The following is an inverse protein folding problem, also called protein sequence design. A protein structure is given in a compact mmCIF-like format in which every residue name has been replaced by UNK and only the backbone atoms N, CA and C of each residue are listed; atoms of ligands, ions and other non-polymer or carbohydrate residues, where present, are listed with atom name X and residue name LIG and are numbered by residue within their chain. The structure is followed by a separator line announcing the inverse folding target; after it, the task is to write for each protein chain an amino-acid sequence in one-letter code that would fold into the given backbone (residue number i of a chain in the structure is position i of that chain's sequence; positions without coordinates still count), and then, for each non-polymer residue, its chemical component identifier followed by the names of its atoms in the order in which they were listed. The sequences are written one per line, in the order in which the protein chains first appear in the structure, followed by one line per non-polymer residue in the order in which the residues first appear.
data_IF_816737333722
#
_entry.id   IF_816737333722
#
_cell.length_a   1.000
_cell.length_b   1.000
_cell.length_c   1.000
_cell.angle_alpha   90.00
_cell.angle_beta   90.00
_cell.angle_gamma   90.00
#
_symmetry.space_group_name_H-M   'P 1'
#
loop_
_entity.id
_entity.type
_entity.pdbx_description
1 polymer ?
#
# COMPACT_ATOMS: atom_id res chain seq x y z
N UNK A 1 36.26 -63.10 26.62
CA UNK A 1 34.59 -63.63 26.49
C UNK A 1 33.49 -62.11 26.85
N UNK A 2 33.98 -61.69 25.31
CA UNK A 2 32.83 -60.23 25.33
C UNK A 2 31.36 -60.72 24.88
N UNK A 3 30.17 -60.27 25.85
CA UNK A 3 29.03 -60.55 25.31
C UNK A 3 28.60 -59.37 24.92
N UNK A 4 28.05 -59.01 23.50
CA UNK A 4 27.30 -58.06 22.75
C UNK A 4 25.81 -58.47 23.15
N UNK A 5 25.20 -57.48 23.66
CA UNK A 5 24.08 -57.05 24.30
C UNK A 5 23.41 -56.27 22.57
N UNK A 6 22.79 -56.59 22.14
CA UNK A 6 21.96 -56.69 20.68
C UNK A 6 21.00 -55.83 21.61
N UNK A 7 21.13 -54.33 21.39
CA UNK A 7 19.86 -53.56 21.57
C UNK A 7 18.66 -53.37 20.24
N UNK A 8 17.32 -53.88 20.51
CA UNK A 8 16.70 -54.26 19.57
C UNK A 8 16.32 -52.27 19.54
N UNK A 9 16.48 -51.15 18.56
CA UNK A 9 16.01 -50.31 18.23
C UNK A 9 14.41 -50.79 17.48
N UNK A 10 13.49 -49.97 17.99
CA UNK A 10 12.49 -50.19 17.37
C UNK A 10 12.44 -49.71 15.76
N UNK A 11 12.51 -50.06 15.08
CA UNK A 11 11.60 -48.96 13.86
C UNK A 11 10.74 -48.72 13.78
N UNK A 12 10.31 -47.62 13.05
CA UNK A 12 9.22 -47.29 12.66
C UNK A 12 8.44 -48.40 11.28
N UNK A 13 7.71 -48.67 11.13
CA UNK A 13 6.96 -48.97 10.25
C UNK A 13 6.77 -48.27 8.95
N UNK A 14 6.49 -48.72 7.75
CA UNK A 14 6.25 -47.82 6.64
C UNK A 14 5.35 -47.38 6.40
N UNK A 15 4.17 -48.08 7.29
CA UNK A 15 2.87 -47.82 7.12
C UNK A 15 2.54 -46.63 8.03
N UNK A 16 3.25 -46.44 9.51
CA UNK A 16 3.53 -45.33 10.73
C UNK A 16 4.01 -43.98 10.34
N UNK A 17 4.85 -44.36 9.29
CA UNK A 17 5.41 -42.86 8.81
C UNK A 17 4.71 -42.71 7.71
N UNK A 18 4.23 -42.94 6.74
CA UNK A 18 3.25 -42.71 5.82
C UNK A 18 1.87 -41.83 6.32
N UNK A 19 1.24 -42.88 7.46
CA UNK A 19 -0.12 -42.12 8.14
C UNK A 19 0.02 -41.24 8.82
N UNK A 20 1.69 -40.44 9.60
CA UNK A 20 1.57 -40.02 10.41
C UNK A 20 2.35 -38.18 9.16
N UNK A 21 3.04 -38.81 8.11
CA UNK A 21 3.06 -37.89 6.91
C UNK A 21 2.11 -37.02 6.21
N UNK A 22 1.00 -38.34 6.31
CA UNK A 22 -0.22 -37.57 5.79
C UNK A 22 -1.27 -36.82 6.54
N UNK A 23 -1.30 -37.09 7.95
CA UNK A 23 -1.97 -36.72 8.86
C UNK A 23 -0.99 -34.49 9.06
N UNK A 24 0.19 -34.65 8.94
CA UNK A 24 0.87 -33.55 9.39
C UNK A 24 1.05 -32.75 7.69
N UNK A 25 0.91 -33.56 6.54
CA UNK A 25 0.22 -33.04 5.18
C UNK A 25 -0.85 -32.10 4.82
N UNK A 26 -2.12 -33.14 5.65
CA UNK A 26 -3.53 -32.42 5.28
C UNK A 26 -2.93 -30.96 6.30
N UNK A 27 -3.02 -30.79 7.65
CA UNK A 27 -2.98 -29.84 8.69
C UNK A 27 -2.16 -29.16 8.16
N UNK A 28 -0.75 -29.06 7.40
CA UNK A 28 -0.11 -28.26 7.13
C UNK A 28 -0.68 -27.16 5.64
N UNK A 29 -1.41 -28.01 5.14
CA UNK A 29 -2.16 -27.32 3.15
C UNK A 29 -3.50 -26.40 4.13
N UNK A 30 -3.75 -27.26 5.38
CA UNK A 30 -4.89 -26.48 6.13
C UNK A 30 -4.16 -24.51 6.06
N UNK A 31 -3.46 -24.91 7.02
CA UNK A 31 -2.76 -23.48 7.43
C UNK A 31 -1.63 -23.01 6.96
N UNK A 32 -1.03 -23.17 5.96
CA UNK A 32 -0.40 -22.97 5.21
C UNK A 32 -0.50 -21.62 4.93
N UNK A 33 -1.49 -21.49 3.60
CA UNK A 33 -2.27 -19.86 2.81
C UNK A 33 -2.33 -19.41 3.73
N UNK A 34 -3.20 -19.70 5.09
CA UNK A 34 -3.29 -18.33 6.63
C UNK A 34 -2.17 -17.61 6.65
N UNK A 35 -1.31 -18.72 6.90
CA UNK A 35 0.39 -18.07 7.55
C UNK A 35 0.69 -17.12 6.32
N UNK A 36 0.94 -17.67 5.01
CA UNK A 36 1.55 -16.64 4.16
C UNK A 36 0.38 -15.31 4.30
N UNK A 37 -0.34 -15.64 4.47
CA UNK A 37 -0.94 -14.44 3.95
C UNK A 37 -0.83 -13.48 4.84
N UNK A 38 -0.80 -13.97 6.11
CA UNK A 38 -0.74 -12.94 7.33
C UNK A 38 0.33 -12.40 7.41
N UNK A 39 1.83 -12.73 6.79
CA UNK A 39 3.28 -12.97 6.38
C UNK A 39 3.18 -11.51 5.84
N UNK A 40 2.24 -11.38 4.65
CA UNK A 40 2.25 -10.69 3.19
C UNK A 40 1.76 -9.47 4.16
N UNK A 41 0.37 -9.53 4.05
CA UNK A 41 -0.13 -8.39 5.37
C UNK A 41 0.78 -7.67 6.19
N UNK A 42 1.58 -8.37 7.13
CA UNK A 42 2.18 -7.73 7.88
C UNK A 42 3.38 -6.30 7.11
N UNK A 43 3.67 -7.54 5.84
CA UNK A 43 5.00 -7.37 4.94
C UNK A 43 4.50 -5.96 4.49
N UNK A 44 3.24 -5.96 3.94
CA UNK A 44 2.48 -5.08 3.36
C UNK A 44 2.55 -3.61 4.51
N UNK A 45 2.10 -3.73 5.96
CA UNK A 45 2.01 -2.37 6.05
C UNK A 45 3.12 -1.96 6.96
N UNK A 46 4.48 -3.13 6.94
CA UNK A 46 5.56 -2.00 6.91
C UNK A 46 6.16 -1.66 5.93
N UNK A 47 6.09 -1.54 4.43
CA UNK A 47 6.36 -1.38 3.99
C UNK A 47 5.87 0.11 3.53
N UNK A 48 4.15 0.13 3.94
CA UNK A 48 3.51 1.66 4.03
C UNK A 48 4.25 2.67 4.70
N UNK A 49 4.44 2.33 6.02
CA UNK A 49 4.82 2.89 7.04
C UNK A 49 6.26 3.34 6.83
N UNK A 50 7.11 2.46 6.37
CA UNK A 50 7.88 2.68 5.44
C UNK A 50 8.55 3.56 4.80
N UNK A 51 7.37 3.46 3.41
CA UNK A 51 7.25 4.50 2.28
C UNK A 51 7.03 5.76 3.55
N UNK A 52 5.93 5.75 4.40
CA UNK A 52 5.41 7.26 4.92
C UNK A 52 6.80 8.20 5.98
N UNK A 53 7.25 7.22 6.57
CA UNK A 53 8.36 7.49 7.40
C UNK A 53 9.76 8.03 6.26
N UNK A 54 10.49 7.69 5.02
CA UNK A 54 10.63 8.04 4.29
C UNK A 54 10.49 8.92 3.20
N UNK A 55 9.36 9.27 3.04
CA UNK A 55 8.84 9.82 2.26
C UNK A 55 8.47 11.19 2.89
N UNK A 56 7.76 11.11 3.61
CA UNK A 56 7.78 12.35 4.74
C UNK A 56 8.91 13.48 4.85
N UNK A 57 9.94 12.53 5.26
CA UNK A 57 11.16 13.26 5.37
C UNK A 57 11.53 13.88 4.35
N UNK A 58 11.41 13.27 3.57
CA UNK A 58 12.38 13.58 1.86
C UNK A 58 11.32 15.31 1.87
N UNK A 59 9.76 14.99 1.68
CA UNK A 59 8.83 15.85 0.98
C UNK A 59 9.56 17.74 2.23
N UNK A 60 9.33 17.00 3.43
CA UNK A 60 9.63 18.27 4.37
C UNK A 60 11.30 18.92 4.57
N UNK A 61 12.30 18.05 3.73
CA UNK A 61 13.67 18.85 3.97
C UNK A 61 13.04 19.86 2.19
N UNK A 62 12.58 18.72 1.36
CA UNK A 62 11.92 19.54 -0.06
C UNK A 62 11.53 21.10 -0.02
N UNK A 63 9.98 20.90 1.14
CA UNK A 63 9.45 22.42 1.49
C UNK A 63 10.46 23.63 2.11
N UNK A 64 11.64 23.13 3.06
CA UNK A 64 12.25 23.69 3.69
C UNK A 64 13.40 24.46 2.81
N UNK A 65 13.60 23.70 1.60
CA UNK A 65 14.89 24.21 1.12
C UNK A 65 13.99 25.31 -0.14
N UNK A 66 12.72 24.61 -0.87
CA UNK A 66 12.25 24.92 -1.96
C UNK A 66 10.82 25.83 -2.02
N UNK A 67 10.79 25.71 -0.40
CA UNK A 67 9.43 26.64 0.03
C UNK A 67 8.43 25.51 -0.21
N UNK A 68 6.95 26.02 0.23
CA UNK A 68 5.91 24.95 0.28
C UNK A 68 5.85 24.96 -1.15
N UNK A 69 4.52 23.51 -1.30
CA UNK A 69 3.97 22.90 -2.58
C UNK A 69 3.79 24.01 -3.53
N UNK A 70 2.87 24.54 -3.38
CA UNK A 70 2.38 25.55 -4.43
C UNK A 70 3.26 26.79 -4.93
N UNK A 71 4.61 27.29 -4.22
CA UNK A 71 6.06 27.59 -4.87
C UNK A 71 6.82 26.96 -6.11
N UNK A 72 6.08 25.51 -6.12
CA UNK A 72 7.29 25.01 -6.96
C UNK A 72 6.92 25.14 -8.55
N UNK A 73 6.00 25.85 -8.85
CA UNK A 73 6.14 25.61 -10.31
C UNK A 73 4.66 24.61 -11.14
N UNK A 74 4.01 24.16 -9.75
CA UNK A 74 3.51 23.20 -10.44
C UNK A 74 1.56 23.53 -10.40
N UNK A 75 1.29 22.98 -11.64
CA UNK A 75 -0.21 23.46 -12.01
C UNK A 75 -0.86 22.10 -11.33
N UNK A 76 -2.65 22.29 -11.45
CA UNK A 76 -3.96 21.38 -11.74
C UNK A 76 -3.36 20.29 -12.56
N UNK A 77 -3.87 19.18 -12.11
CA UNK A 77 -3.41 17.82 -12.72
C UNK A 77 -5.17 18.27 -13.50
N UNK A 78 -4.80 17.92 -15.02
CA UNK A 78 -6.70 17.67 -15.80
C UNK A 78 -6.44 15.76 -16.59
N UNK A 79 -7.44 15.82 -16.79
CA UNK A 79 -7.56 14.78 -17.75
C UNK A 79 -8.19 14.68 -19.14
N UNK A 80 -7.73 14.42 -20.35
CA UNK A 80 -8.40 14.36 -21.23
C UNK A 80 -9.87 13.84 -21.73
N UNK A 81 -10.79 13.66 -22.30
CA UNK A 81 -11.65 13.10 -22.90
C UNK A 81 -12.45 11.44 -22.68
N UNK A 82 -10.61 11.30 -22.73
CA UNK A 82 -10.71 9.49 -22.32
C UNK A 82 -10.49 9.28 -20.86
N UNK A 83 -10.67 10.53 -20.24
CA UNK A 83 -10.20 9.96 -18.87
C UNK A 83 -9.31 9.53 -18.57
N UNK A 84 -7.53 9.87 -19.11
CA UNK A 84 -6.03 9.66 -19.09
C UNK A 84 -5.63 10.74 -18.98
N UNK A 85 -4.08 10.88 -17.99
CA UNK A 85 -3.72 12.08 -17.90
C UNK A 85 -3.16 12.90 -19.14
N UNK A 86 -3.29 14.21 -19.14
CA UNK A 86 -3.15 14.90 -20.09
C UNK A 86 -1.10 14.69 -20.14
N UNK A 87 -0.74 15.26 -21.41
CA UNK A 87 0.78 15.33 -21.62
C UNK A 87 1.35 16.89 -20.41
N UNK A 88 0.29 17.69 -19.77
CA UNK A 88 0.82 18.32 -18.75
C UNK A 88 0.66 17.91 -17.57
N UNK A 89 -0.15 17.21 -17.13
CA UNK A 89 0.06 16.56 -15.85
C UNK A 89 0.85 15.81 -15.17
N UNK A 90 1.62 14.92 -16.87
CA UNK A 90 2.27 14.17 -16.59
C UNK A 90 3.92 15.00 -16.61
N UNK A 91 3.99 15.37 -16.94
CA UNK A 91 5.15 17.09 -16.74
C UNK A 91 5.07 17.86 -15.60
N UNK A 92 4.12 17.59 -14.74
CA UNK A 92 4.02 18.12 -13.30
C UNK A 92 4.20 17.09 -12.32
N UNK A 93 4.20 15.95 -12.70
CA UNK A 93 4.50 14.51 -11.86
C UNK A 93 5.81 14.61 -12.15
N UNK A 94 6.29 14.86 -13.17
CA UNK A 94 7.91 14.91 -13.09
C UNK A 94 8.56 15.77 -12.75
N UNK A 95 7.91 16.89 -12.37
CA UNK A 95 8.47 18.10 -11.82
C UNK A 95 8.45 17.70 -9.95
N UNK A 96 7.37 17.51 -9.90
CA UNK A 96 7.42 17.33 -8.23
C UNK A 96 8.34 16.25 -7.97
N UNK A 97 8.51 14.73 -8.64
CA UNK A 97 9.35 13.59 -8.21
C UNK A 97 11.15 14.47 -8.15
N UNK A 98 11.30 15.12 -9.84
CA UNK A 98 12.53 15.84 -8.99
C UNK A 98 12.87 16.32 -8.05
N UNK A 99 12.01 17.42 -7.62
CA UNK A 99 11.97 18.25 -6.32
C UNK A 99 12.36 17.48 -5.30
N UNK A 100 11.74 15.82 -5.08
CA UNK A 100 12.00 15.34 -3.77
C UNK A 100 13.42 14.45 -4.04
N UNK A 101 13.05 14.21 -5.40
CA UNK A 101 14.13 12.75 -5.76
C UNK A 101 15.90 12.99 -5.07
N UNK A 102 16.30 14.60 -4.58
CA UNK A 102 17.89 14.66 -4.50
C UNK A 102 17.33 14.12 -2.63
N UNK A 103 16.02 14.14 -2.19
CA UNK A 103 16.18 13.80 -1.01
C UNK A 103 15.84 12.02 -0.27
N UNK A 104 16.30 11.74 -1.57
CA UNK A 104 15.12 10.24 -1.52
C UNK A 104 16.84 9.20 -2.14
N UNK A 105 17.33 8.62 -0.96
CA UNK A 105 18.76 8.00 -1.00
C UNK A 105 18.22 6.12 -1.60
N UNK A 106 19.04 6.47 -2.64
CA UNK A 106 19.19 5.04 -3.61
C UNK A 106 17.81 4.71 -4.11
N UNK A 107 17.57 5.33 -5.27
CA UNK A 107 16.32 5.42 -6.13
C UNK A 107 16.31 5.01 -7.69
N UNK A 108 14.88 4.08 -8.21
CA UNK A 108 15.27 4.28 -9.68
C UNK A 108 14.09 4.99 -9.96
N UNK A 109 13.88 5.84 -10.89
CA UNK A 109 12.68 6.22 -11.69
C UNK A 109 12.38 5.58 -12.41
N UNK A 110 11.40 5.65 -13.00
CA UNK A 110 10.72 5.42 -13.82
C UNK A 110 9.45 6.10 -14.30
N UNK A 111 8.94 6.42 -15.16
CA UNK A 111 8.24 7.34 -15.85
C UNK A 111 6.54 7.01 -15.66
N UNK A 112 5.67 7.30 -15.55
CA UNK A 112 4.27 7.46 -15.01
C UNK A 112 3.56 7.50 -16.48
N UNK A 113 2.85 6.28 -16.82
CA UNK A 113 2.00 6.40 -18.35
C UNK A 113 0.74 6.95 -18.47
N UNK A 114 0.60 7.38 -19.45
CA UNK A 114 -1.12 7.83 -19.55
C UNK A 114 -1.98 7.07 -19.01
N UNK A 115 -1.89 6.14 -19.27
CA UNK A 115 -2.50 4.90 -18.45
C UNK A 115 -2.99 4.42 -17.06
N UNK A 116 -1.94 4.99 -16.66
CA UNK A 116 -1.75 4.74 -15.05
C UNK A 116 -1.08 3.12 -14.86
N UNK A 117 -0.54 2.15 -15.82
CA UNK A 117 0.04 0.81 -16.05
C UNK A 117 1.19 1.10 -16.10
N UNK A 118 1.98 1.82 -16.26
CA UNK A 118 3.77 2.23 -15.68
C UNK A 118 3.90 2.81 -14.58
N UNK A 119 5.17 2.13 -13.84
CA UNK A 119 5.59 1.96 -12.42
C UNK A 119 5.92 3.45 -12.32
N UNK A 120 5.39 4.29 -11.82
CA UNK A 120 6.45 5.53 -11.34
C UNK A 120 7.15 5.22 -9.77
N UNK A 121 7.97 6.00 -9.83
CA UNK A 121 8.98 6.57 -8.67
C UNK A 121 9.23 4.66 -7.47
N UNK A 122 10.58 4.02 -7.74
CA UNK A 122 10.86 2.62 -6.93
C UNK A 122 11.26 2.71 -6.04
N UNK A 123 10.99 2.51 -5.14
CA UNK A 123 11.97 2.24 -3.50
C UNK A 123 12.60 1.28 -3.57
N UNK A 124 13.98 0.95 -2.99
CA UNK A 124 14.68 0.07 -2.98
C UNK A 124 14.04 -1.60 -2.50
N UNK A 125 12.53 -1.64 -1.35
CA UNK A 125 12.13 -2.65 -1.13
C UNK A 125 10.48 -3.04 -2.36
N UNK A 126 10.55 -2.26 -3.68
CA UNK A 126 9.48 -2.08 -4.78
C UNK A 126 8.35 -1.63 -4.21
N UNK A 127 8.27 -1.12 -3.05
CA UNK A 127 7.16 0.00 -3.20
C UNK A 127 7.36 1.37 -4.27
N UNK A 128 6.28 1.49 -4.80
CA UNK A 128 5.86 2.12 -6.38
C UNK A 128 4.80 3.36 -6.05
N UNK A 129 5.14 4.62 -6.19
CA UNK A 129 4.24 5.67 -6.43
C UNK A 129 3.28 4.95 -7.92
N UNK A 130 1.62 5.22 -7.92
CA UNK A 130 1.12 4.80 -9.26
C UNK A 130 0.09 5.57 -9.43
N UNK A 131 0.04 6.55 -8.58
CA UNK A 131 -0.54 7.54 -9.14
C UNK A 131 -0.27 9.09 -8.36
N UNK A 132 -0.53 10.12 -9.07
CA UNK A 132 -0.51 11.58 -8.67
C UNK A 132 -1.13 12.18 -8.89
N UNK A 133 -1.99 13.04 -8.41
CA UNK A 133 -2.84 13.95 -9.16
C UNK A 133 -2.49 15.62 -8.06
N UNK A 134 -2.42 16.44 -9.03
CA UNK A 134 -2.40 17.62 -8.57
C UNK A 134 -3.66 19.10 -8.09
N UNK A 135 -3.86 19.57 -7.37
CA UNK A 135 -4.76 20.55 -7.00
C UNK A 135 -4.49 21.90 -6.32
N UNK A 136 -3.49 22.49 -6.86
CA UNK A 136 -2.32 23.72 -6.53
C UNK A 136 -3.02 24.65 -5.81
N UNK A 137 -3.73 24.76 -6.87
CA UNK A 137 -5.41 26.26 -7.31
C UNK A 137 -5.86 26.40 -5.51
N UNK A 138 -6.60 25.01 -5.20
CA UNK A 138 -7.76 24.79 -4.25
C UNK A 138 -6.63 24.69 -3.02
N UNK A 139 -5.25 24.61 -2.84
CA UNK A 139 -4.59 24.38 -1.64
C UNK A 139 -3.69 26.17 -1.72
N UNK A 140 -3.19 26.42 -2.72
CA UNK A 140 -3.05 27.93 -2.23
C UNK A 140 -4.26 28.89 -2.42
N UNK A 141 -5.44 28.45 -2.30
CA UNK A 141 -5.94 29.25 -1.70
C UNK A 141 -6.80 29.44 -0.04
N UNK A 142 -6.30 28.02 0.16
CA UNK A 142 -7.02 27.58 1.72
C UNK A 142 -5.43 26.50 2.43
N UNK A 143 -4.79 27.02 3.08
CA UNK A 143 -3.73 25.47 3.15
C UNK A 143 -4.55 24.73 4.05
N UNK A 144 -5.18 24.85 4.40
CA UNK A 144 -6.15 23.64 5.31
C UNK A 144 -6.94 22.23 4.13
N UNK A 145 -6.71 23.17 2.68
CA UNK A 145 -6.88 21.95 1.79
C UNK A 145 -5.98 21.15 1.88
N UNK A 146 -6.19 20.39 0.65
CA UNK A 146 -4.93 19.32 0.26
C UNK A 146 -4.39 19.72 -1.64
N UNK A 147 -3.15 19.73 -1.72
CA UNK A 147 -2.80 20.73 -3.02
C UNK A 147 -2.63 19.03 -3.81
N UNK A 148 -3.22 17.76 -3.17
CA UNK A 148 -3.58 16.91 -4.10
C UNK A 148 -3.15 15.37 -2.99
N UNK A 149 -3.21 14.60 -4.29
CA UNK A 149 -2.94 13.27 -3.52
C UNK A 149 -1.93 12.50 -4.58
N UNK A 150 -1.59 11.63 -4.02
CA UNK A 150 -0.25 10.24 -4.59
C UNK A 150 -0.87 8.52 -3.90
N UNK A 151 -0.86 7.75 -5.14
CA UNK A 151 -1.21 6.40 -4.71
C UNK A 151 -0.04 5.93 -4.47
N UNK A 152 0.08 4.43 -3.60
CA UNK A 152 1.44 3.56 -3.56
C UNK A 152 1.04 2.52 -3.44
N UNK A 153 1.77 1.84 -4.71
CA UNK A 153 1.29 0.05 -4.45
C UNK A 153 2.40 -0.53 -3.79
N UNK A 154 2.28 -1.40 -2.77
CA UNK A 154 3.31 -2.15 -2.24
C UNK A 154 3.92 -3.70 -2.80
N UNK A 155 3.58 -3.82 -4.63
CA UNK A 155 3.75 -4.80 -5.56
C UNK A 155 3.63 -4.32 -6.58
N UNK A 156 4.11 -5.12 -7.59
CA UNK A 156 4.00 -5.12 -8.67
C UNK A 156 3.12 -5.59 -9.94
N UNK A 157 1.77 -5.61 -8.99
CA UNK A 157 0.88 -5.81 -10.41
C UNK A 157 -0.19 -3.76 -10.63
N UNK A 158 -0.68 -4.03 -11.52
CA UNK A 158 -1.68 -3.01 -11.74
C UNK A 158 -2.33 -2.27 -10.75
N UNK A 159 -2.49 -0.89 -10.69
CA UNK A 159 -3.53 -0.44 -9.89
C UNK A 159 -5.02 -0.80 -9.18
N UNK A 160 -5.37 -0.84 -10.60
CA UNK A 160 -7.16 -1.72 -10.80
C UNK A 160 -6.77 -2.72 -10.60
N UNK A 161 -7.72 -3.49 -10.37
CA UNK A 161 -8.03 -5.07 -10.53
C UNK A 161 -8.19 -5.18 -11.61
N UNK A 162 -8.08 -6.48 -12.46
CA UNK A 162 -8.20 -6.66 -14.15
C UNK A 162 -9.06 -8.06 -14.07
N UNK A 163 -10.06 -8.02 -14.79
CA UNK A 163 -10.71 -9.67 -15.23
C UNK A 163 -10.03 -10.21 -16.09
N UNK A 164 -9.43 -9.64 -16.87
CA UNK A 164 -8.25 -10.69 -18.10
C UNK A 164 -7.00 -9.45 -17.73
N UNK A 165 -5.80 -10.02 -18.62
CA UNK A 165 -4.62 -9.16 -18.79
C UNK A 165 -5.26 -7.99 -19.21
N UNK A 166 -5.74 -8.27 -20.51
CA UNK A 166 -6.15 -6.65 -21.27
C UNK A 166 -7.57 -6.22 -21.15
N UNK A 167 -8.45 -6.15 -19.97
CA UNK A 167 -9.49 -5.85 -19.55
C UNK A 167 -9.45 -5.52 -18.27
N UNK A 168 -9.54 -3.92 -17.96
CA UNK A 168 -9.92 -3.60 -16.44
C UNK A 168 -11.33 -4.03 -16.11
N UNK A 169 -11.60 -4.25 -14.94
CA UNK A 169 -12.40 -4.70 -14.06
C UNK A 169 -13.50 -3.84 -14.21
N UNK A 170 -15.20 -3.54 -14.42
CA UNK A 170 -16.00 -2.99 -14.99
C UNK A 170 -16.38 -2.18 -13.82
N UNK A 171 -15.97 -2.55 -12.82
CA UNK A 171 -16.14 -1.49 -11.28
C UNK A 171 -14.95 -1.42 -11.29
N UNK A 172 -13.87 -0.89 -11.76
CA UNK A 172 -12.22 -0.36 -11.36
C UNK A 172 -12.55 -0.50 -10.03
N UNK A 173 -12.16 -1.41 -9.48
CA UNK A 173 -11.80 -1.83 -8.08
C UNK A 173 -10.03 -1.62 -7.79
N UNK A 174 -10.42 -0.50 -6.96
CA UNK A 174 -8.71 -0.71 -6.48
C UNK A 174 -8.30 -1.74 -5.83
N UNK A 175 -7.22 -2.05 -5.86
CA UNK A 175 -5.99 -3.41 -5.06
C UNK A 175 -6.36 -3.06 -3.83
N UNK A 176 -6.38 -4.17 -2.87
CA UNK A 176 -6.02 -3.87 -1.07
C UNK A 176 -4.53 -3.53 -1.20
N UNK A 177 -3.55 -3.25 -1.67
CA UNK A 177 -2.61 -3.52 -1.95
C UNK A 177 -1.99 -1.93 -2.68
N UNK A 178 -2.79 -0.86 -2.56
CA UNK A 178 -2.77 0.71 -2.79
C UNK A 178 -3.23 1.30 -1.72
N UNK A 179 -2.34 2.43 -1.39
CA UNK A 179 -2.05 3.39 -0.44
C UNK A 179 -2.26 4.68 -1.19
N UNK A 180 -3.26 5.60 -0.24
CA UNK A 180 -3.63 7.18 -0.84
C UNK A 180 -2.99 7.61 0.74
N UNK A 181 -2.40 8.83 0.10
CA UNK A 181 -1.96 9.85 0.75
C UNK A 181 -2.34 11.23 0.29
N UNK A 182 -2.39 12.13 1.41
CA UNK A 182 -2.54 13.49 0.80
C UNK A 182 -1.39 14.41 1.06
N UNK A 183 -1.51 15.30 -0.01
CA UNK A 183 -0.17 16.46 0.01
C UNK A 183 -0.65 17.71 0.45
N UNK A 184 -0.16 17.98 1.82
CA UNK A 184 -0.57 19.23 2.07
C UNK A 184 0.49 20.56 1.85
N UNK A 185 -0.05 21.65 2.13
CA UNK A 185 1.36 22.71 1.42
C UNK A 185 2.79 22.20 2.31
N UNK A 186 2.47 21.88 3.31
CA UNK A 186 3.91 21.78 4.33
C UNK A 186 4.07 20.17 5.01
N UNK A 187 3.63 18.99 4.57
CA UNK A 187 3.16 17.97 5.11
C UNK A 187 2.51 16.94 4.36
N UNK A 188 3.11 15.89 3.89
CA UNK A 188 1.80 14.87 3.58
C UNK A 188 1.55 13.85 4.63
N UNK A 189 0.03 13.31 4.42
CA UNK A 189 -0.46 12.68 5.78
C UNK A 189 -1.26 11.25 5.23
N UNK A 190 -0.96 10.46 5.42
CA UNK A 190 -1.48 9.45 5.16
C UNK A 190 -3.39 9.65 5.07
N UNK A 191 -4.24 9.06 3.82
CA UNK A 191 -5.65 9.71 3.62
C UNK A 191 -6.43 9.36 4.74
N UNK A 192 -6.85 10.39 5.57
CA UNK A 192 -8.01 10.31 6.53
C UNK A 192 -7.70 10.72 7.61
N UNK A 193 -6.53 10.87 7.90
CA UNK A 193 -5.34 11.34 9.29
C UNK A 193 -6.30 12.76 9.44
N UNK A 194 -6.44 13.47 8.49
CA UNK A 194 -6.35 15.17 8.72
C UNK A 194 -7.87 15.08 8.84
N UNK A 195 -8.86 14.21 8.02
CA UNK A 195 -10.08 14.29 8.61
C UNK A 195 -11.26 14.62 10.14
N UNK A 196 -11.97 15.17 10.53
CA UNK A 196 -12.60 15.66 10.86
C UNK A 196 -13.47 14.35 11.53
N UNK A 197 -13.47 13.23 10.66
CA UNK A 197 -14.62 12.08 10.86
C UNK A 197 -13.97 10.85 10.19
N UNK A 198 -13.06 10.15 10.85
CA UNK A 198 -12.22 9.23 9.81
C UNK A 198 -12.68 8.00 10.41
N UNK A 199 -13.85 7.53 10.90
CA UNK A 199 -14.53 6.79 11.48
C UNK A 199 -15.62 6.28 10.19
N UNK A 200 -15.78 8.04 9.37
CA UNK A 200 -17.07 7.45 8.52
C UNK A 200 -16.26 7.31 7.31
N UNK A 201 -14.96 7.39 7.10
CA UNK A 201 -14.57 6.77 5.82
C UNK A 201 -13.88 5.23 5.64
N UNK A 202 -13.74 5.25 7.42
CA UNK A 202 -13.43 3.74 7.53
C UNK A 202 -14.48 2.67 7.50
N UNK A 203 -15.73 3.13 7.58
CA UNK A 203 -17.19 1.95 7.70
C UNK A 203 -17.44 2.04 6.37
N UNK A 204 -17.28 3.11 5.84
CA UNK A 204 -18.16 3.30 4.24
C UNK A 204 -17.19 2.96 2.94
N UNK A 205 -15.54 2.38 3.44
CA UNK A 205 -14.57 2.24 2.70
C UNK A 205 -13.72 1.11 3.23
N UNK A 206 -13.16 1.30 4.43
CA UNK A 206 -12.68 0.00 4.36
C UNK A 206 -13.67 -1.24 4.71
N UNK A 207 -14.53 -1.19 5.54
CA UNK A 207 -15.58 -2.29 6.37
C UNK A 207 -16.29 -2.46 5.14
N UNK A 208 -16.86 -1.90 3.93
CA UNK A 208 -17.12 -2.54 2.51
C UNK A 208 -16.24 -2.86 1.24
N UNK A 209 -15.32 -2.77 1.66
CA UNK A 209 -14.12 -3.15 0.42
C UNK A 209 -14.37 -1.88 -0.64
N UNK A 210 -15.09 -1.15 -0.66
CA UNK A 210 -15.23 -0.28 -1.93
C UNK A 210 -14.17 0.80 -2.44
N UNK A 211 -13.42 1.12 -1.11
CA UNK A 211 -11.84 1.91 -1.86
C UNK A 211 -11.14 1.13 -0.92
N UNK A 212 -10.16 0.40 -0.61
CA UNK A 212 -8.98 -0.39 -0.14
C UNK A 212 -7.79 0.82 0.29
N UNK A 213 -7.74 2.13 -0.85
CA UNK A 213 -6.79 2.77 -0.75
C UNK A 213 -7.25 4.00 -0.18
N UNK A 214 -8.15 4.48 0.43
CA UNK A 214 -7.99 5.51 1.84
C UNK A 214 -8.37 4.62 3.01
N UNK A 215 -7.93 3.55 3.04
CA UNK A 215 -7.27 2.74 4.39
C UNK A 215 -6.24 3.26 5.07
N UNK A 216 -5.27 4.11 3.91
CA UNK A 216 -3.64 4.21 4.85
C UNK A 216 -3.86 4.47 6.15
N UNK A 217 -4.49 5.73 6.46
CA UNK A 217 -4.32 5.96 8.05
C UNK A 217 -4.94 4.62 9.38
N UNK A 218 -6.06 3.84 8.65
CA UNK A 218 -5.93 2.90 9.40
C UNK A 218 -4.80 2.00 9.58
N UNK A 219 -4.20 1.18 8.18
CA UNK A 219 -3.02 0.74 8.31
C UNK A 219 -1.60 1.25 8.64
N UNK A 220 -1.50 2.69 9.12
CA UNK A 220 -0.36 2.99 9.85
C UNK A 220 -0.61 3.34 11.23
N UNK A 221 -1.72 3.06 11.55
CA UNK A 221 -2.07 3.53 13.32
C UNK A 221 -2.46 2.48 13.68
N UNK A 222 -2.83 1.68 13.01
CA UNK A 222 -3.22 0.09 13.80
C UNK A 222 -2.28 -0.95 13.66
N UNK A 223 -1.50 -0.53 12.56
CA UNK A 223 -0.48 -1.78 11.51
C UNK A 223 -1.08 -3.10 11.53
N UNK A 224 -2.06 -2.93 10.91
CA UNK A 224 -2.47 -4.04 10.30
C UNK A 224 -3.92 -3.98 9.42
N UNK A 225 -4.16 -5.06 8.66
CA UNK A 225 -4.99 -5.10 7.71
C UNK A 225 -6.21 -5.67 7.84
N UNK A 226 -6.82 -6.06 8.93
CA UNK A 226 -7.56 -6.71 9.80
C UNK A 226 -9.20 -6.42 8.55
N UNK A 227 -9.24 -5.23 8.54
CA UNK A 227 -10.77 -5.02 7.97
C UNK A 227 -10.90 -6.06 6.20
N UNK A 228 -9.83 -6.19 5.95
CA UNK A 228 -9.76 -7.37 4.98
C UNK A 228 -10.57 -8.65 5.50
N UNK A 229 -10.55 -9.03 6.49
CA UNK A 229 -11.02 -10.25 7.39
C UNK A 229 -12.42 -10.47 8.20
N UNK A 230 -12.43 -9.28 8.68
CA UNK A 230 -13.11 -9.38 9.92
C UNK A 230 -13.80 -7.97 10.13
N UNK A 231 -14.11 -7.23 8.99
CA UNK A 231 -14.91 -5.67 9.23
C UNK A 231 -15.60 -5.59 9.77
N UNK A 232 -16.72 -6.28 10.38
CA UNK A 232 -18.23 -6.03 11.16
C UNK A 232 -17.24 -6.57 12.28
N UNK A 233 -16.48 -6.78 13.09
CA UNK A 233 -16.07 -6.61 14.32
C UNK A 233 -15.12 -5.54 14.61
N UNK A 234 -14.74 -4.61 13.58
CA UNK A 234 -14.04 -3.67 13.86
C UNK A 234 -14.83 -2.29 13.80
N UNK A 235 -13.94 -0.73 14.35
CA UNK A 235 -14.46 0.22 14.42
C UNK A 235 -13.47 0.98 14.85
N UNK A 236 -13.38 1.89 14.49
CA UNK A 236 -12.16 3.03 14.22
C UNK A 236 -12.35 3.60 16.17
N UNK A 237 -13.20 3.93 16.91
CA UNK A 237 -12.93 4.34 17.55
C UNK A 237 -13.01 3.21 18.67
N UNK A 238 -13.12 1.74 18.52
CA UNK A 238 -13.27 0.72 18.99
C UNK A 238 -12.49 -0.34 19.42
N UNK A 239 -13.05 -1.73 18.20
CA UNK A 239 -11.76 -2.86 18.17
C UNK A 239 -11.24 -2.74 16.84
N UNK A 240 -9.77 -2.69 17.09
CA UNK A 240 -8.71 -2.36 16.31
C UNK A 240 -8.50 -3.92 15.21
N UNK A 241 -8.50 -4.92 16.05
CA UNK A 241 -7.62 -6.45 15.45
C UNK A 241 -8.91 -7.40 15.49
N UNK A 242 -8.96 -8.44 14.76
CA UNK A 242 -10.04 -9.28 14.95
C UNK A 242 -9.82 -10.39 16.04
N UNK A 243 -11.16 -11.10 16.51
CA UNK A 243 -10.67 -12.20 17.36
C UNK A 243 -9.77 -12.75 17.10
N UNK A 244 -9.02 -13.59 18.21
CA UNK A 244 -8.43 -14.93 18.33
C UNK A 244 -9.14 -15.79 17.96
#
# INVERSE_FOLDING_TARGET
MLKYRIIRLRAFTLSEVLTTLGIIGIVAAMTMPLLIQKYKEQETVIRVKKFYSVFSQAYSMAVLENGTIDTWGLEDSERDEDGLYTDGSLAQNELFIKKIIPYLKKINYVSISKDNSTLGFVMPDGTRIVGLWFDISNCSENPKLSCGDLDIATDIKPKYNRTSEDQKDPNSQIRSSIFNFEIFQDQIVPHGMRSDNPAIYFDNYCKTGKRYSLCTSWVILNGNMDYLHCPDELSWNGKTKCGR
#
